data_IF_996521536095
#
_entry.id   IF_996521536095
#
_cell.length_a   1.000
_cell.length_b   1.000
_cell.length_c   1.000
_cell.angle_alpha   90.00
_cell.angle_beta   90.00
_cell.angle_gamma   90.00
#
_symmetry.space_group_name_H-M   'P 1'
#
loop_
_entity.id
_entity.type
_entity.pdbx_description
1 polymer ?
#
# COMPACT_ATOMS: atom_id res chain seq x y z
N UNK A 1 56.95 28.49 32.46
CA UNK A 1 55.27 28.25 31.89
C UNK A 1 55.38 27.99 30.59
N UNK A 2 54.80 26.76 31.34
CA UNK A 2 54.33 25.66 29.77
C UNK A 2 53.83 24.62 30.29
N UNK A 3 52.78 24.28 31.54
CA UNK A 3 52.00 23.20 31.94
C UNK A 3 50.41 23.61 31.55
N UNK A 4 50.13 24.30 31.02
CA UNK A 4 48.46 24.39 30.90
C UNK A 4 48.50 24.03 29.30
N UNK A 5 49.10 23.85 27.86
CA UNK A 5 48.68 23.04 27.16
C UNK A 5 48.59 22.22 26.46
N UNK A 6 48.82 20.95 27.77
CA UNK A 6 48.59 19.79 27.20
C UNK A 6 47.38 19.44 28.15
N UNK A 7 46.52 19.67 28.78
CA UNK A 7 45.18 19.42 29.69
C UNK A 7 44.36 20.30 28.65
N UNK A 8 44.59 21.05 27.87
CA UNK A 8 43.44 21.83 26.88
C UNK A 8 43.08 21.06 25.54
N UNK A 9 44.00 20.04 25.30
CA UNK A 9 43.78 19.85 24.00
C UNK A 9 42.82 18.00 23.83
N UNK A 10 43.09 17.88 25.31
CA UNK A 10 41.66 16.67 25.39
C UNK A 10 39.88 17.34 25.33
N UNK A 11 40.43 18.14 26.25
CA UNK A 11 38.74 18.92 26.04
C UNK A 11 38.42 19.58 24.52
N UNK A 12 39.28 19.88 24.09
CA UNK A 12 38.89 20.38 22.56
C UNK A 12 38.69 19.22 21.56
N UNK A 13 39.70 18.32 21.41
CA UNK A 13 39.24 17.10 20.97
C UNK A 13 37.43 16.44 21.41
N UNK A 14 37.08 16.35 22.40
CA UNK A 14 35.81 16.28 23.38
C UNK A 14 35.17 17.15 22.35
N UNK A 15 34.83 18.87 22.59
CA UNK A 15 34.03 19.62 22.44
C UNK A 15 33.97 19.55 20.47
N UNK A 16 34.65 18.79 20.20
CA UNK A 16 34.61 19.04 18.67
C UNK A 16 33.98 16.99 18.42
N UNK A 17 33.56 16.19 19.04
CA UNK A 17 33.26 15.22 18.37
C UNK A 17 31.20 15.21 18.53
N UNK A 18 31.27 16.32 19.60
CA UNK A 18 29.69 16.80 19.73
C UNK A 18 29.10 17.53 18.73
N UNK A 19 29.68 18.23 18.03
CA UNK A 19 29.70 18.64 16.71
C UNK A 19 29.16 18.12 15.11
N UNK A 20 28.99 16.62 15.48
CA UNK A 20 29.19 15.54 14.54
C UNK A 20 27.09 15.36 14.71
N UNK A 21 26.63 15.75 15.07
CA UNK A 21 24.95 15.50 15.29
C UNK A 21 24.60 16.12 14.24
N UNK A 22 24.61 15.22 13.09
CA UNK A 22 23.92 15.31 11.84
C UNK A 22 22.58 15.79 12.00
N UNK A 23 21.79 17.22 11.60
CA UNK A 23 20.32 17.22 11.98
C UNK A 23 19.56 16.52 11.15
N UNK A 24 18.27 15.66 11.81
CA UNK A 24 17.67 15.07 10.91
C UNK A 24 16.48 15.79 10.52
N UNK A 25 16.49 16.00 9.20
CA UNK A 25 15.73 16.95 8.01
C UNK A 25 14.13 15.84 8.12
N UNK A 26 13.50 16.49 8.09
CA UNK A 26 12.23 16.15 7.40
C UNK A 26 12.27 15.67 5.88
N UNK A 27 11.84 14.76 5.41
CA UNK A 27 11.94 13.96 4.38
C UNK A 27 10.23 13.63 3.53
N UNK A 28 9.77 13.27 4.50
CA UNK A 28 8.33 13.30 3.83
C UNK A 28 7.56 13.63 4.98
N UNK A 29 6.22 14.10 4.92
CA UNK A 29 5.18 14.44 5.79
C UNK A 29 4.11 14.14 5.88
N UNK A 30 2.61 13.87 6.47
CA UNK A 30 1.70 13.25 6.34
C UNK A 30 1.18 11.69 5.74
N UNK A 31 2.10 11.46 5.74
CA UNK A 31 2.36 9.55 5.73
C UNK A 31 1.00 9.24 6.51
N UNK A 32 1.25 8.14 5.86
CA UNK A 32 0.16 6.51 6.89
C UNK A 32 1.22 5.54 7.22
N UNK A 33 0.47 5.31 8.68
CA UNK A 33 1.59 4.60 9.14
C UNK A 33 2.40 3.37 8.46
N UNK A 34 1.72 2.46 7.56
CA UNK A 34 1.77 1.70 6.74
C UNK A 34 2.75 2.19 5.82
N UNK A 35 2.71 2.91 5.25
CA UNK A 35 3.80 3.62 4.09
C UNK A 35 4.90 4.28 5.19
N UNK A 36 4.91 5.02 6.14
CA UNK A 36 5.61 5.43 7.06
C UNK A 36 6.99 4.15 7.38
N UNK A 37 6.39 3.18 8.22
CA UNK A 37 6.92 1.79 8.09
C UNK A 37 7.47 1.02 6.90
N UNK A 38 6.91 0.92 6.17
CA UNK A 38 7.29 0.43 5.01
C UNK A 38 9.03 1.29 4.48
N UNK A 39 8.62 2.63 4.21
CA UNK A 39 9.95 3.36 3.59
C UNK A 39 10.64 3.65 4.64
N UNK A 40 10.65 3.85 5.89
CA UNK A 40 11.48 3.47 7.25
C UNK A 40 12.56 2.11 6.84
N UNK A 41 11.62 1.03 6.81
CA UNK A 41 12.08 -0.62 6.53
C UNK A 41 13.42 -0.79 5.64
N UNK A 42 12.36 -0.06 4.17
CA UNK A 42 14.21 0.14 3.02
C UNK A 42 15.32 0.94 2.98
N UNK A 43 14.76 2.07 4.12
CA UNK A 43 15.84 3.04 4.29
C UNK A 43 17.12 2.24 5.06
N UNK A 44 16.44 2.00 6.31
CA UNK A 44 17.23 1.34 7.25
C UNK A 44 18.14 -0.22 6.56
N UNK A 45 17.39 -1.17 6.08
CA UNK A 45 18.11 -1.88 5.37
C UNK A 45 19.12 -1.59 3.84
N UNK A 46 19.18 -0.28 4.05
CA UNK A 46 20.05 0.29 3.05
C UNK A 46 20.56 1.21 3.77
N UNK A 47 21.04 0.99 4.87
CA UNK A 47 22.15 1.52 5.39
C UNK A 47 22.16 2.97 5.71
N UNK A 48 20.68 3.59 5.46
CA UNK A 48 20.14 5.31 5.68
C UNK A 48 19.91 5.23 7.19
N UNK A 49 20.16 6.07 7.79
CA UNK A 49 19.67 6.40 8.88
C UNK A 49 18.44 7.11 8.72
N UNK A 50 17.22 6.91 9.95
CA UNK A 50 16.23 7.32 9.14
C UNK A 50 15.16 6.97 10.68
N UNK A 51 14.43 7.96 10.76
CA UNK A 51 13.22 7.98 12.17
C UNK A 51 11.88 8.19 11.66
N UNK A 52 11.35 7.76 12.11
CA UNK A 52 9.42 7.99 12.45
C UNK A 52 9.38 8.94 13.42
N UNK A 53 8.59 10.05 12.78
CA UNK A 53 7.87 10.48 13.69
C UNK A 53 5.93 10.35 14.04
N UNK A 54 5.51 10.89 14.96
CA UNK A 54 4.07 11.01 14.96
C UNK A 54 3.64 12.52 15.23
N UNK A 55 2.49 13.03 13.97
CA UNK A 55 1.74 13.77 14.37
C UNK A 55 0.37 13.53 15.41
N UNK A 56 0.70 13.39 16.53
CA UNK A 56 -0.52 12.79 17.66
C UNK A 56 -2.01 13.79 17.06
N UNK A 57 -2.42 14.82 16.33
CA UNK A 57 -3.29 15.72 16.28
C UNK A 57 -4.02 15.34 14.63
N UNK A 58 -3.22 15.10 14.10
CA UNK A 58 -3.45 14.72 12.69
C UNK A 58 -3.45 12.91 12.37
N UNK A 59 -2.92 12.44 13.20
CA UNK A 59 -2.52 10.35 13.21
C UNK A 59 -1.80 10.28 11.91
N UNK A 60 -1.25 11.14 11.41
CA UNK A 60 -0.04 10.80 10.35
C UNK A 60 1.39 11.07 10.75
N UNK A 61 2.07 10.55 10.17
CA UNK A 61 3.66 10.38 10.33
C UNK A 61 4.60 10.95 9.04
N UNK A 62 5.57 11.45 10.23
CA UNK A 62 7.13 11.92 9.67
C UNK A 62 7.70 11.04 8.98
N UNK A 63 8.84 11.53 7.88
CA UNK A 63 10.21 10.39 8.26
C UNK A 63 11.19 11.45 7.78
N UNK A 64 12.24 11.03 8.67
CA UNK A 64 13.27 12.47 9.11
C UNK A 64 13.98 11.57 8.36
N UNK A 65 15.56 12.19 8.03
CA UNK A 65 17.08 11.62 7.31
C UNK A 65 17.47 12.55 7.79
N UNK A 66 19.18 11.79 8.01
CA UNK A 66 20.17 13.48 7.84
C UNK A 66 20.17 13.84 5.95
N UNK A 67 20.45 15.07 6.42
CA UNK A 67 20.34 16.02 5.30
C UNK A 67 21.16 15.73 3.95
N UNK A 68 22.25 15.10 4.46
CA UNK A 68 23.24 14.90 3.38
C UNK A 68 23.13 13.18 2.55
N UNK A 69 21.91 12.69 3.38
CA UNK A 69 21.31 11.40 2.62
C UNK A 69 20.18 11.45 1.73
N UNK A 70 19.54 12.73 2.19
CA UNK A 70 18.02 13.01 1.40
C UNK A 70 18.71 12.58 -0.13
N UNK A 71 19.07 13.08 -0.89
CA UNK A 71 19.40 12.12 -1.99
C UNK A 71 19.28 11.02 -2.58
N UNK A 72 19.89 10.39 -1.86
CA UNK A 72 19.86 8.80 -1.39
C UNK A 72 19.32 8.23 -1.21
N UNK A 73 18.37 8.90 -0.38
CA UNK A 73 16.88 8.52 0.45
C UNK A 73 16.25 8.43 -0.55
N UNK A 74 15.82 9.67 -1.19
CA UNK A 74 14.52 9.73 -2.51
C UNK A 74 14.51 9.12 -3.46
N UNK A 75 16.16 8.50 -4.30
CA UNK A 75 16.06 7.55 -5.15
C UNK A 75 16.14 6.76 -5.27
N UNK A 76 16.34 6.30 -3.74
CA UNK A 76 15.90 4.23 -3.14
C UNK A 76 14.58 4.56 -2.81
N UNK A 77 13.74 5.35 -2.70
CA UNK A 77 12.10 5.25 -2.50
C UNK A 77 11.76 4.82 -3.52
N UNK A 78 12.14 6.37 -4.52
CA UNK A 78 11.21 5.98 -6.21
C UNK A 78 11.42 4.97 -6.58
N UNK A 79 12.17 3.87 -6.24
CA UNK A 79 12.93 2.54 -7.38
C UNK A 79 11.86 1.77 -6.75
N UNK A 80 11.22 1.95 -5.06
CA UNK A 80 11.06 0.85 -4.33
C UNK A 80 9.16 1.58 -4.71
N UNK A 81 8.78 2.41 -5.69
CA UNK A 81 7.60 3.15 -5.90
C UNK A 81 6.91 3.82 -4.35
N UNK A 82 8.04 4.25 -4.06
CA UNK A 82 7.57 5.24 -2.77
C UNK A 82 7.92 7.04 -3.09
N UNK A 83 6.98 8.02 -2.59
CA UNK A 83 5.46 7.39 -2.25
C UNK A 83 4.63 6.96 -2.97
N UNK A 84 3.88 6.13 -2.37
CA UNK A 84 2.12 5.58 -2.51
C UNK A 84 1.38 7.40 -3.57
N UNK A 85 0.47 6.88 -4.62
CA UNK A 85 0.03 7.90 -4.88
C UNK A 85 -1.33 7.41 -4.15
N UNK A 86 -2.10 8.39 -3.45
CA UNK A 86 -3.21 8.44 -3.02
C UNK A 86 -4.11 8.13 -4.09
N UNK A 87 -4.66 6.74 -4.22
CA UNK A 87 -5.73 6.66 -5.06
C UNK A 87 -7.28 6.82 -4.42
N UNK A 88 -7.51 8.06 -4.58
CA UNK A 88 -9.22 8.27 -3.94
C UNK A 88 -10.18 6.96 -4.07
N UNK A 89 -10.20 6.12 -3.20
CA UNK A 89 -11.03 4.98 -3.64
C UNK A 89 -12.65 5.26 -3.74
N UNK A 90 -13.60 4.48 -4.84
CA UNK A 90 -14.77 4.88 -4.99
C UNK A 90 -15.66 5.26 -3.63
N UNK A 91 -15.36 4.26 -2.26
CA UNK A 91 -16.16 4.36 -1.25
C UNK A 91 -15.26 5.93 -0.46
N UNK A 92 -14.18 6.56 -0.65
CA UNK A 92 -13.85 8.15 -0.50
C UNK A 92 -14.99 9.28 -1.19
N UNK A 93 -15.36 8.40 -2.43
CA UNK A 93 -16.30 9.51 -2.89
C UNK A 93 -17.82 9.34 -2.77
N UNK A 94 -17.98 8.39 -2.21
CA UNK A 94 -19.24 8.17 -1.95
C UNK A 94 -19.68 8.72 -0.43
N UNK A 95 -18.65 9.19 0.75
CA UNK A 95 -18.80 9.63 1.72
C UNK A 95 -19.49 11.00 1.59
N UNK A 96 -19.04 11.74 1.15
CA UNK A 96 -19.56 13.07 0.92
C UNK A 96 -20.45 13.65 0.57
N UNK A 97 -21.57 12.50 0.11
CA UNK A 97 -22.88 13.25 0.05
C UNK A 97 -24.52 13.30 0.36
N UNK A 98 -25.11 13.90 0.17
CA UNK A 98 -26.33 14.32 1.04
C UNK A 98 -27.43 13.01 1.27
N UNK A 99 -28.28 13.85 1.80
CA UNK A 99 -29.91 12.76 2.51
C UNK A 99 -30.43 11.81 0.47
N UNK A 100 -30.02 12.45 -0.51
CA UNK A 100 -30.16 11.93 -1.93
C UNK A 100 -29.87 10.89 -2.55
N UNK A 101 -29.49 9.89 -2.90
CA UNK A 101 -28.80 9.04 -3.60
C UNK A 101 -29.12 8.94 -5.27
N UNK A 102 -28.73 9.08 -6.00
CA UNK A 102 -29.28 8.74 -7.75
C UNK A 102 -29.33 7.15 -7.34
N UNK A 103 -30.05 6.75 -8.69
CA UNK A 103 -30.03 5.46 -8.73
C UNK A 103 -28.85 4.68 -9.07
N UNK A 104 -28.06 5.82 -10.25
CA UNK A 104 -26.42 5.17 -10.22
C UNK A 104 -25.68 5.38 -9.26
N UNK A 105 -25.57 6.25 -8.03
CA UNK A 105 -24.84 6.28 -7.31
C UNK A 105 -25.28 5.09 -6.77
N UNK A 106 -26.50 4.64 -6.40
CA UNK A 106 -26.66 3.47 -5.47
C UNK A 106 -26.23 2.06 -6.12
N UNK A 107 -26.56 2.09 -7.45
CA UNK A 107 -25.83 0.90 -8.21
C UNK A 107 -24.19 0.77 -8.15
N UNK A 108 -23.44 2.26 -8.19
CA UNK A 108 -22.06 2.09 -8.16
C UNK A 108 -21.67 1.68 -6.83
N UNK A 109 -22.49 2.07 -5.52
CA UNK A 109 -22.41 1.56 -3.82
C UNK A 109 -22.42 0.20 -4.14
N UNK A 110 -23.38 -0.22 -4.90
CA UNK A 110 -23.66 -1.87 -4.67
C UNK A 110 -22.31 -2.46 -5.42
N UNK A 111 -22.29 -2.22 -6.34
CA UNK A 111 -21.28 -2.47 -7.11
C UNK A 111 -19.97 -2.91 -6.20
N UNK A 112 -19.23 -1.53 -5.79
CA UNK A 112 -18.70 -1.45 -4.89
C UNK A 112 -18.14 -2.32 -3.82
N UNK A 113 -19.36 -2.79 -2.90
CA UNK A 113 -19.88 -3.22 -1.58
C UNK A 113 -19.69 -4.53 -2.34
N UNK A 114 -20.52 -5.16 -3.15
CA UNK A 114 -20.33 -6.53 -3.65
C UNK A 114 -18.40 -7.00 -4.17
N UNK A 115 -17.99 -6.02 -4.74
CA UNK A 115 -16.44 -5.96 -4.88
C UNK A 115 -15.88 -6.15 -3.35
N UNK A 116 -15.89 -5.24 -2.83
CA UNK A 116 -15.26 -5.32 -1.31
C UNK A 116 -15.69 -6.55 -0.63
N UNK A 117 -17.33 -7.32 -0.50
CA UNK A 117 -17.35 -8.70 -0.16
C UNK A 117 -16.65 -9.97 -0.59
N UNK A 118 -16.46 -10.07 -2.10
CA UNK A 118 -15.73 -11.12 -2.58
C UNK A 118 -14.10 -10.50 -2.59
N UNK A 119 -13.70 -9.50 -2.42
CA UNK A 119 -12.30 -9.27 -2.13
C UNK A 119 -11.84 -9.43 -0.82
N UNK A 120 -12.99 -9.69 0.30
CA UNK A 120 -12.16 -10.06 1.76
C UNK A 120 -12.20 -11.66 1.72
N UNK A 121 -13.35 -12.14 0.97
CA UNK A 121 -13.44 -13.61 0.81
C UNK A 121 -12.16 -14.10 0.56
N UNK A 122 -11.73 -13.36 -0.82
CA UNK A 122 -10.56 -14.21 -1.01
C UNK A 122 -9.16 -13.66 -0.28
N UNK A 123 -9.35 -13.20 0.51
CA UNK A 123 -7.90 -12.44 1.39
C UNK A 123 -8.09 -13.42 2.65
N UNK A 124 -8.58 -14.48 2.84
CA UNK A 124 -8.96 -15.31 3.64
C UNK A 124 -7.99 -16.60 3.27
N UNK A 125 -7.57 -16.90 2.09
CA UNK A 125 -6.90 -17.85 1.58
C UNK A 125 -5.82 -17.75 2.23
N UNK A 126 -5.29 -19.02 2.95
CA UNK A 126 -3.51 -18.58 3.45
C UNK A 126 -2.65 -18.72 1.45
N UNK A 127 -1.96 -17.73 1.90
CA UNK A 127 -1.06 -17.45 1.07
C UNK A 127 -1.34 -15.95 0.59
N UNK A 128 -2.26 -15.43 0.64
CA UNK A 128 -2.76 -13.99 -0.43
C UNK A 128 -2.06 -13.09 0.16
N UNK A 129 -1.82 -12.46 -0.08
CA UNK A 129 -1.16 -11.45 0.47
C UNK A 129 -2.41 -9.90 -0.30
N UNK A 130 -2.77 -9.86 -1.53
CA UNK A 130 -3.65 -8.95 -1.75
C UNK A 130 -4.74 -9.76 -3.03
N UNK A 131 -5.78 -9.52 -2.88
CA UNK A 131 -6.59 -9.66 -3.66
C UNK A 131 -7.16 -8.14 -4.31
N UNK A 132 -7.37 -8.33 -5.20
CA UNK A 132 -8.59 -7.05 -5.94
C UNK A 132 -9.61 -7.79 -6.89
N UNK A 133 -11.02 -6.95 -6.71
CA UNK A 133 -12.00 -7.76 -7.73
C UNK A 133 -12.32 -6.71 -8.36
N UNK A 134 -12.90 -6.51 -9.81
CA UNK A 134 -13.41 -5.65 -10.03
C UNK A 134 -14.44 -6.33 -10.84
N UNK A 135 -15.96 -5.88 -10.79
CA UNK A 135 -17.12 -6.50 -11.26
C UNK A 135 -17.84 -5.65 -12.22
N UNK A 136 -18.31 -6.04 -13.11
CA UNK A 136 -19.00 -5.48 -14.20
C UNK A 136 -20.45 -6.03 -14.26
N UNK A 137 -21.32 -5.23 -13.65
CA UNK A 137 -23.02 -5.40 -13.98
C UNK A 137 -23.76 -4.93 -15.32
N UNK A 138 -24.17 -5.67 -16.08
CA UNK A 138 -24.80 -4.79 -17.14
C UNK A 138 -25.84 -4.24 -16.54
N UNK A 139 -26.36 -2.84 -17.37
CA UNK A 139 -27.04 -1.74 -17.55
C UNK A 139 -28.80 -3.02 -17.71
N UNK A 140 -29.63 -2.59 -17.15
CA UNK A 140 -30.87 -3.28 -17.28
C UNK A 140 -31.55 -2.76 -18.05
N UNK A 141 -31.32 -3.43 -19.79
CA UNK A 141 -32.09 -2.98 -20.96
C UNK A 141 -33.07 -2.88 -20.86
N UNK A 142 -33.75 -1.32 -22.01
CA UNK A 142 -35.08 -1.80 -22.12
C UNK A 142 -35.64 -3.43 -22.77
N UNK A 143 -36.91 -3.43 -22.66
CA UNK A 143 -37.67 -4.45 -22.64
C UNK A 143 -37.17 -4.80 -24.49
N UNK A 144 -35.98 -5.85 -24.81
CA UNK A 144 -35.72 -6.36 -25.97
C UNK A 144 -34.63 -6.08 -27.12
N UNK A 145 -33.67 -6.08 -25.46
CA UNK A 145 -32.32 -6.18 -25.78
C UNK A 145 -32.15 -6.88 -24.89
N UNK A 146 -30.56 -7.75 -26.17
CA UNK A 146 -29.96 -8.97 -24.80
C UNK A 146 -29.52 -8.28 -23.62
N UNK A 147 -29.58 -8.87 -22.68
CA UNK A 147 -28.77 -8.23 -21.62
C UNK A 147 -27.15 -8.68 -21.73
N UNK A 148 -26.56 -7.79 -21.88
CA UNK A 148 -24.97 -8.18 -21.45
C UNK A 148 -24.74 -8.42 -20.40
N UNK A 149 -23.65 -9.93 -20.47
CA UNK A 149 -23.47 -10.61 -19.06
C UNK A 149 -22.40 -10.17 -18.65
N UNK A 150 -23.05 -10.49 -16.58
CA UNK A 150 -22.03 -9.59 -15.91
C UNK A 150 -20.82 -10.39 -16.44
N UNK A 151 -19.14 -9.55 -15.83
CA UNK A 151 -18.16 -10.14 -16.03
C UNK A 151 -17.30 -9.33 -14.77
N UNK A 152 -16.49 -10.39 -14.49
CA UNK A 152 -15.24 -9.89 -13.05
C UNK A 152 -13.74 -9.81 -13.51
N UNK A 153 -12.75 -9.23 -13.04
CA UNK A 153 -11.73 -8.98 -13.31
C UNK A 153 -11.22 -9.31 -12.03
N UNK A 154 -10.36 -10.45 -11.32
CA UNK A 154 -9.56 -10.66 -10.12
C UNK A 154 -8.00 -10.72 -10.68
N UNK A 155 -7.34 -10.25 -9.53
CA UNK A 155 -6.07 -9.78 -8.90
C UNK A 155 -5.95 -10.78 -8.09
N UNK A 156 -4.62 -11.14 -7.28
CA UNK A 156 -3.88 -11.84 -6.53
C UNK A 156 -2.49 -11.56 -6.32
N UNK A 157 -2.11 -11.17 -5.61
CA UNK A 157 -0.52 -11.22 -5.19
C UNK A 157 -0.53 -12.25 -4.09
N UNK A 158 0.37 -13.41 -4.46
CA UNK A 158 0.57 -14.12 -3.32
C UNK A 158 1.75 -14.50 -2.89
N UNK A 159 1.79 -14.92 -1.42
CA UNK A 159 3.42 -15.63 -1.42
C UNK A 159 3.73 -16.80 -1.88
N UNK A 160 4.93 -16.98 -2.97
CA UNK A 160 5.30 -18.45 -3.70
C UNK A 160 5.41 -19.22 -2.68
N UNK A 161 5.70 -19.32 -1.40
CA UNK A 161 5.17 -20.43 -0.84
C UNK A 161 4.24 -21.35 -0.64
N UNK A 162 3.34 -20.75 -1.22
CA UNK A 162 2.11 -21.64 -1.14
C UNK A 162 1.38 -21.37 -2.85
N UNK A 163 0.86 -23.11 -2.86
CA UNK A 163 0.54 -23.08 -4.17
C UNK A 163 -0.92 -22.82 -4.76
N UNK A 164 -0.83 -21.26 -4.91
CA UNK A 164 -2.03 -20.36 -4.79
C UNK A 164 -2.43 -20.73 -6.89
N UNK A 165 -1.53 -20.96 -7.49
CA UNK A 165 -1.96 -21.08 -8.95
C UNK A 165 -2.89 -22.21 -8.86
N UNK A 166 -2.83 -23.50 -8.07
CA UNK A 166 -3.28 -25.01 -8.28
C UNK A 166 -4.80 -24.48 -7.62
N UNK A 167 -5.15 -23.43 -7.09
CA UNK A 167 -6.48 -22.81 -6.77
C UNK A 167 -7.56 -22.10 -7.47
N UNK A 168 -6.73 -21.73 -8.90
CA UNK A 168 -7.51 -21.02 -9.90
C UNK A 168 -8.62 -20.90 -9.97
N UNK A 169 -9.09 -22.18 -10.56
CA UNK A 169 -10.17 -22.97 -10.64
C UNK A 169 -11.69 -22.38 -9.19
N UNK A 170 -11.05 -22.60 -8.19
CA UNK A 170 -11.74 -22.63 -7.00
C UNK A 170 -11.97 -20.88 -6.67
N UNK A 171 -10.84 -20.61 -7.08
CA UNK A 171 -10.72 -18.98 -7.09
C UNK A 171 -12.02 -18.46 -8.06
N UNK A 172 -12.15 -18.61 -9.24
CA UNK A 172 -12.78 -18.32 -10.16
C UNK A 172 -14.47 -18.98 -9.72
N UNK A 173 -14.65 -19.68 -9.07
CA UNK A 173 -15.83 -20.82 -9.00
C UNK A 173 -16.72 -19.93 -7.44
N UNK A 174 -15.38 -19.19 -6.73
CA UNK A 174 -15.72 -18.59 -5.62
C UNK A 174 -16.73 -17.10 -6.09
N UNK A 175 -15.85 -16.29 -7.24
CA UNK A 175 -16.14 -15.42 -8.05
C UNK A 175 -17.70 -15.84 -8.71
N UNK A 176 -17.74 -16.75 -9.24
CA UNK A 176 -19.08 -17.21 -9.98
C UNK A 176 -20.08 -17.08 -9.43
N UNK A 177 -19.67 -17.68 -7.95
CA UNK A 177 -21.21 -17.67 -7.08
C UNK A 177 -21.59 -17.01 -6.51
N UNK A 178 -20.68 -15.89 -6.37
CA UNK A 178 -20.98 -14.72 -5.63
C UNK A 178 -21.66 -13.42 -5.89
N UNK A 179 -21.79 -13.05 -7.31
CA UNK A 179 -22.20 -12.75 -8.53
C UNK A 179 -23.37 -12.93 -8.91
N UNK A 180 -24.32 -12.52 -9.16
CA UNK A 180 -25.74 -12.48 -9.89
C UNK A 180 -25.27 -12.58 -11.53
N UNK A 181 -25.82 -13.48 -12.16
CA UNK A 181 -25.74 -13.56 -13.49
C UNK A 181 -24.06 -13.33 -14.12
N UNK A 182 -22.94 -13.85 -13.14
CA UNK A 182 -21.80 -14.43 -13.81
C UNK A 182 -21.68 -15.73 -14.04
N UNK A 183 -21.27 -16.34 -14.89
CA UNK A 183 -20.90 -17.45 -15.77
C UNK A 183 -18.95 -17.66 -15.57
N UNK A 184 -18.83 -18.53 -15.67
CA UNK A 184 -17.26 -19.44 -15.05
C UNK A 184 -16.62 -18.70 -15.93
N UNK A 185 -16.89 -18.78 -17.44
CA UNK A 185 -16.24 -18.11 -18.84
C UNK A 185 -15.40 -16.98 -18.40
N UNK A 186 -16.54 -16.10 -17.83
CA UNK A 186 -16.47 -14.70 -17.66
C UNK A 186 -15.63 -13.65 -16.92
N UNK A 187 -15.03 -14.68 -15.98
CA UNK A 187 -14.18 -14.25 -14.83
C UNK A 187 -13.03 -14.49 -15.29
N UNK A 188 -12.35 -13.77 -14.99
CA UNK A 188 -10.61 -13.47 -15.41
C UNK A 188 -9.50 -13.33 -13.78
N UNK A 189 -8.62 -14.41 -14.03
CA UNK A 189 -8.12 -14.28 -13.12
C UNK A 189 -6.70 -14.25 -13.42
N UNK A 190 -5.95 -12.99 -12.89
CA UNK A 190 -4.25 -12.83 -12.72
C UNK A 190 -3.91 -13.21 -11.36
N UNK A 191 -2.71 -13.95 -11.44
CA UNK A 191 -2.41 -14.67 -10.08
C UNK A 191 -0.40 -13.81 -11.01
N UNK A 192 -0.24 -13.33 -9.11
CA UNK A 192 1.16 -12.66 -9.30
C UNK A 192 2.17 -13.03 -7.94
N UNK A 193 2.56 -13.76 -8.46
CA UNK A 193 4.07 -13.84 -6.87
C UNK A 193 4.64 -12.78 -6.26
N UNK A 194 4.43 -12.40 -4.91
CA UNK A 194 5.29 -11.36 -4.22
C UNK A 194 6.54 -11.94 -4.57
N UNK A 195 7.34 -10.60 -4.78
CA UNK A 195 8.85 -10.69 -4.70
C UNK A 195 9.22 -10.62 -3.60
N UNK A 196 9.83 -11.63 -2.54
CA UNK A 196 10.16 -11.59 -0.91
C UNK A 196 11.28 -11.07 -0.87
N UNK A 197 11.55 -9.92 -0.35
CA UNK A 197 13.35 -10.41 0.14
C UNK A 197 13.79 -11.35 0.48
N UNK A 198 14.88 -11.56 -0.29
CA UNK A 198 16.10 -12.89 0.01
C UNK A 198 16.03 -12.27 1.43
N UNK A 199 15.86 -13.77 2.38
CA UNK A 199 15.67 -13.65 3.88
C UNK A 199 17.47 -13.50 4.01
N UNK A 200 17.70 -12.46 5.20
CA UNK A 200 19.67 -12.34 4.94
C UNK A 200 19.98 -13.52 5.67
N UNK A 201 20.17 -14.29 4.75
CA UNK A 201 21.64 -15.58 5.21
C UNK A 201 22.84 -15.10 6.16
#
# INVERSE_FOLDING_TARGET
MTTISKKLFPVVCLGLLVLLSGCKTELYSKLEESDANSMLAILLNNKIEAEKTVDKKAGTYFLHVEESRIPQAVALLREHGFPKEKVVSMGDMFKKEGLISSPLEERARFIFALSQSVQETLSQIDGVLVARVHIVLPENNPIGETAQPSSASVFIKYNPAYRIEDMKSEIKMIVEKSIEGLSYDKVSVVLVPAQLPAAAQ
#
